data_IF_625669718888
#
_entry.id   IF_625669718888
#
_cell.length_a   1.000
_cell.length_b   1.000
_cell.length_c   1.000
_cell.angle_alpha   90.00
_cell.angle_beta   90.00
_cell.angle_gamma   90.00
#
_symmetry.space_group_name_H-M   'P 1'
#
loop_
_entity.id
_entity.type
_entity.pdbx_description
1 polymer ?
#
# COMPACT_ATOMS: atom_id res chain seq x y z
N UNK A 1 -3.88 8.40 -2.12
CA UNK A 1 -2.91 7.87 -2.53
C UNK A 1 -1.80 7.73 -3.52
N UNK A 2 -0.72 8.05 -3.33
CA UNK A 2 0.15 7.96 -4.25
C UNK A 2 0.61 6.91 -5.24
N UNK A 3 0.94 6.75 -6.90
CA UNK A 3 0.61 5.58 -7.38
C UNK A 3 1.83 5.68 -8.03
N UNK A 4 2.78 5.23 -8.28
CA UNK A 4 3.80 4.92 -9.22
C UNK A 4 3.78 3.87 -10.50
N UNK A 5 4.35 4.10 -11.45
CA UNK A 5 4.14 3.00 -12.57
C UNK A 5 4.71 2.07 -12.37
N UNK A 6 4.89 1.04 -10.92
CA UNK A 6 5.46 0.13 -10.37
C UNK A 6 4.32 -1.44 -10.39
N UNK A 7 4.55 -2.18 -11.58
CA UNK A 7 3.69 -2.99 -11.02
C UNK A 7 3.70 -3.96 -10.41
N UNK A 8 4.71 -4.24 -9.44
CA UNK A 8 5.00 -4.43 -8.04
C UNK A 8 4.06 -4.09 -7.27
N UNK A 9 3.82 -2.65 -7.20
CA UNK A 9 3.17 -2.12 -6.42
C UNK A 9 1.94 -1.60 -6.79
N UNK A 10 1.47 -0.79 -7.69
CA UNK A 10 0.70 0.00 -7.99
C UNK A 10 0.15 -0.35 -9.14
N UNK A 11 0.73 -0.53 -10.09
CA UNK A 11 0.02 -1.25 -11.37
C UNK A 11 0.19 -2.34 -11.67
N UNK A 12 -1.23 -3.10 -10.99
CA UNK A 12 -1.57 -4.25 -10.72
C UNK A 12 -3.05 -4.53 -10.17
N UNK A 13 -3.66 -5.37 -10.72
CA UNK A 13 -5.38 -6.16 -10.53
C UNK A 13 -5.42 -5.63 -9.39
N UNK A 14 -4.47 -5.89 -8.09
CA UNK A 14 -4.77 -5.95 -6.47
C UNK A 14 -5.05 -4.68 -6.25
N UNK A 15 -4.73 -3.63 -6.88
CA UNK A 15 -5.28 -2.26 -6.07
C UNK A 15 -6.51 -2.25 -6.55
N UNK A 16 -7.06 -2.53 -7.57
CA UNK A 16 -8.31 -2.84 -8.16
C UNK A 16 -9.13 -2.97 -6.90
N UNK A 17 -8.68 -4.43 -6.48
CA UNK A 17 -9.59 -5.54 -5.93
C UNK A 17 -9.60 -4.68 -4.66
N UNK A 18 -8.55 -4.37 -4.04
CA UNK A 18 -8.31 -3.71 -2.51
C UNK A 18 -9.22 -2.27 -2.75
N UNK A 19 -9.25 -1.26 -3.58
CA UNK A 19 -10.82 -0.36 -3.40
C UNK A 19 -11.79 -0.48 -3.60
N UNK A 20 -12.38 -1.22 -4.37
CA UNK A 20 -13.62 -2.35 -4.41
C UNK A 20 -13.73 -2.81 -2.67
N UNK A 21 -13.02 -3.23 -2.00
CA UNK A 21 -12.94 -3.65 -0.82
C UNK A 21 -13.09 -2.42 0.17
N UNK A 22 -12.56 -1.65 0.32
CA UNK A 22 -12.54 -0.40 0.97
C UNK A 22 -13.92 0.27 0.84
N UNK A 23 -14.34 0.43 -0.65
CA UNK A 23 -16.02 1.13 -0.58
C UNK A 23 -16.86 0.42 -0.11
N UNK A 24 -16.73 -1.26 -0.23
CA UNK A 24 -17.96 -2.14 0.18
C UNK A 24 -17.68 -2.27 2.13
N UNK A 25 -16.75 -2.08 2.44
CA UNK A 25 -16.26 -1.86 4.29
C UNK A 25 -16.74 -0.59 4.60
N UNK A 26 -16.41 1.01 3.69
CA UNK A 26 -16.56 1.59 4.96
C UNK A 26 -17.94 1.92 4.50
N UNK A 27 -19.35 1.29 4.19
CA UNK A 27 -20.51 1.40 4.19
C UNK A 27 -20.93 2.84 4.11
N UNK A 28 -20.40 3.56 2.98
CA UNK A 28 -20.60 5.47 2.20
C UNK A 28 -20.34 5.92 3.35
N UNK A 29 -19.32 5.69 3.98
CA UNK A 29 -18.51 6.57 5.39
C UNK A 29 -17.20 7.51 4.30
N UNK A 30 -17.06 7.23 3.24
CA UNK A 30 -16.41 6.96 2.01
C UNK A 30 -16.59 7.88 1.21
N UNK A 31 -16.98 9.28 0.90
CA UNK A 31 -16.62 10.09 -0.30
C UNK A 31 -15.79 9.70 -1.47
N UNK A 32 -14.64 10.32 -0.68
CA UNK A 32 -13.68 10.21 -1.93
C UNK A 32 -12.48 9.29 -1.88
N UNK A 33 -11.80 8.96 -3.03
CA UNK A 33 -10.85 8.15 -3.09
C UNK A 33 -9.60 9.11 -4.62
N UNK A 34 -8.89 9.65 -3.48
CA UNK A 34 -7.86 10.45 -4.15
C UNK A 34 -6.98 9.51 -4.77
N UNK A 35 -6.32 9.75 -6.19
CA UNK A 35 -5.08 8.73 -6.74
C UNK A 35 -4.13 9.67 -7.16
N UNK A 36 -3.17 10.26 -6.73
CA UNK A 36 -2.07 10.40 -7.02
C UNK A 36 -0.94 10.32 -7.81
N UNK A 37 -0.71 10.67 -9.69
CA UNK A 37 -0.10 9.79 -10.25
C UNK A 37 0.99 10.56 -10.49
N UNK A 38 2.82 10.09 -10.68
CA UNK A 38 3.82 10.31 -10.58
C UNK A 38 3.49 10.93 -12.50
N UNK A 39 3.83 12.36 -12.77
CA UNK A 39 4.28 12.52 -14.06
C UNK A 39 5.50 12.81 -14.79
N UNK A 40 5.73 12.46 -15.73
CA UNK A 40 7.19 12.34 -16.11
C UNK A 40 8.02 13.57 -16.35
N UNK A 41 9.22 13.64 -15.15
CA UNK A 41 10.06 14.72 -15.07
C UNK A 41 10.67 14.71 -13.41
N UNK A 42 9.23 14.31 -12.76
CA UNK A 42 9.51 14.37 -10.84
C UNK A 42 9.73 12.77 -10.45
N UNK A 43 10.44 12.45 -10.37
CA UNK A 43 10.53 10.90 -10.10
C UNK A 43 10.63 10.95 -8.35
N UNK A 44 10.75 12.20 -7.82
CA UNK A 44 11.35 12.08 -6.52
C UNK A 44 9.64 11.94 -5.69
N UNK A 45 9.43 10.88 -4.98
CA UNK A 45 8.29 10.59 -4.04
C UNK A 45 9.16 11.18 -2.59
N UNK A 46 7.99 11.74 -2.25
CA UNK A 46 8.62 11.91 -0.35
C UNK A 46 8.77 10.38 0.30
N UNK A 47 7.74 9.43 -0.34
CA UNK A 47 8.56 8.02 0.47
C UNK A 47 9.38 7.44 0.65
N UNK A 48 10.30 7.43 -1.07
CA UNK A 48 11.58 7.19 -1.12
C UNK A 48 12.42 7.53 -0.09
N UNK A 49 12.17 8.87 0.52
CA UNK A 49 13.17 9.67 1.24
C UNK A 49 13.19 8.82 2.91
N UNK A 50 11.79 7.96 3.39
CA UNK A 50 11.67 7.23 4.28
C UNK A 50 12.53 6.19 4.37
N UNK A 51 12.17 5.45 2.83
CA UNK A 51 13.26 4.12 2.67
C UNK A 51 14.72 4.13 2.98
N UNK A 52 14.99 5.55 2.19
CA UNK A 52 16.73 6.06 2.28
C UNK A 52 17.05 6.04 3.41
N UNK A 53 16.43 6.75 4.36
CA UNK A 53 16.90 6.47 5.90
C UNK A 53 16.28 5.53 7.15
N UNK A 54 15.57 4.79 6.78
CA UNK A 54 15.50 3.42 7.13
C UNK A 54 16.80 2.42 6.57
N UNK A 55 17.10 2.25 5.41
CA UNK A 55 18.19 1.36 4.93
C UNK A 55 19.13 1.84 5.13
N UNK A 56 19.78 3.06 4.98
CA UNK A 56 21.04 3.93 5.66
C UNK A 56 20.92 3.16 7.27
N UNK A 57 20.04 3.81 8.27
CA UNK A 57 19.66 3.28 9.60
C UNK A 57 20.05 1.51 9.65
N UNK A 58 19.41 0.78 9.06
CA UNK A 58 20.11 -0.49 8.89
C UNK A 58 21.31 -1.04 8.69
N UNK A 59 22.24 -0.24 7.51
CA UNK A 59 23.45 -0.28 7.31
C UNK A 59 24.66 -0.18 8.60
N UNK A 60 24.18 0.04 10.04
CA UNK A 60 24.50 -0.08 10.73
C UNK A 60 24.38 -0.74 11.64
N UNK A 61 23.16 -1.32 11.62
CA UNK A 61 23.10 -2.19 12.94
C UNK A 61 21.99 -3.51 12.12
N UNK A 62 22.83 -4.83 13.29
CA UNK A 62 22.52 -5.76 12.24
C UNK A 62 21.57 -6.23 12.86
N UNK A 63 20.19 -7.10 11.87
CA UNK A 63 19.19 -7.47 12.04
C UNK A 63 19.19 -9.11 11.99
N UNK A 64 18.45 -9.58 13.27
CA UNK A 64 18.16 -10.99 13.63
C UNK A 64 16.74 -11.57 14.10
N UNK A 65 16.10 -10.22 13.96
CA UNK A 65 14.32 -10.30 14.22
C UNK A 65 13.54 -9.25 13.62
N UNK A 66 12.14 -9.33 13.34
CA UNK A 66 11.43 -8.28 13.05
C UNK A 66 11.23 -7.43 14.29
N UNK A 67 11.81 -7.51 15.66
CA UNK A 67 11.95 -7.09 16.43
C UNK A 67 13.10 -5.62 15.84
N UNK A 68 14.10 -6.03 15.30
CA UNK A 68 15.34 -5.22 15.29
C UNK A 68 15.02 -4.57 14.12
N UNK A 69 14.12 -4.59 13.43
CA UNK A 69 13.56 -3.82 12.12
C UNK A 69 12.86 -2.67 12.73
N UNK A 70 11.69 -3.26 13.80
CA UNK A 70 10.77 -1.77 14.49
C UNK A 70 12.30 -0.83 15.04
N UNK A 71 12.78 -1.46 15.65
CA UNK A 71 14.09 -0.65 16.51
C UNK A 71 14.37 0.48 15.63
N UNK A 72 15.00 -0.54 14.33
CA UNK A 72 15.55 0.20 13.10
C UNK A 72 14.61 1.35 12.77
N UNK A 73 13.36 1.19 12.45
CA UNK A 73 12.77 2.20 11.92
C UNK A 73 11.75 3.46 12.72
N UNK A 74 11.89 3.05 14.07
CA UNK A 74 12.10 4.54 15.06
C UNK A 74 13.34 4.95 14.99
N UNK A 75 14.44 4.40 14.84
CA UNK A 75 15.19 5.65 14.76
C UNK A 75 15.69 6.43 13.26
N UNK A 76 15.26 5.76 12.06
CA UNK A 76 15.43 6.62 11.17
C UNK A 76 14.91 7.99 11.02
N UNK A 77 15.28 8.70 10.57
CA UNK A 77 14.55 10.19 10.54
C UNK A 77 15.51 10.73 9.16
N UNK A 78 14.93 11.67 8.58
CA UNK A 78 16.18 12.74 7.99
C UNK A 78 17.16 13.69 8.38
N UNK A 79 18.18 12.82 8.16
CA UNK A 79 19.14 14.21 8.54
C UNK A 79 19.44 15.61 7.62
N UNK A 80 19.06 15.55 6.52
CA UNK A 80 18.87 17.31 6.12
C UNK A 80 18.51 18.43 7.24
N UNK A 81 17.48 17.40 8.35
CA UNK A 81 16.11 18.16 8.69
C UNK A 81 16.16 17.81 10.07
N UNK A 82 17.16 17.16 10.84
CA UNK A 82 17.13 16.72 11.84
C UNK A 82 16.32 17.88 13.08
N UNK A 83 16.68 18.67 12.91
CA UNK A 83 16.11 19.41 13.90
C UNK A 83 14.49 20.08 13.85
N UNK A 84 13.91 19.38 12.67
CA UNK A 84 12.14 19.92 12.50
C UNK A 84 11.88 18.25 12.05
N UNK A 85 12.49 17.31 11.63
CA UNK A 85 11.66 15.70 11.32
C UNK A 85 12.42 15.23 12.72
N UNK A 86 11.23 14.77 13.30
CA UNK A 86 11.54 13.69 14.46
C UNK A 86 11.41 12.44 13.53
N UNK A 87 12.12 11.47 14.73
CA UNK A 87 11.89 10.32 14.29
C UNK A 87 10.82 9.52 13.90
N UNK A 88 10.42 8.06 13.23
CA UNK A 88 9.38 7.81 12.76
C UNK A 88 8.36 7.22 13.88
N UNK A 89 7.18 7.39 13.76
CA UNK A 89 6.63 6.88 14.44
C UNK A 89 6.11 5.37 14.06
N UNK A 90 6.33 4.18 14.50
CA UNK A 90 6.29 2.79 13.89
C UNK A 90 5.01 1.97 14.46
N UNK A 91 4.16 1.86 14.04
CA UNK A 91 3.15 1.30 14.42
C UNK A 91 3.14 -0.28 13.56
N UNK A 92 2.95 -1.24 14.66
CA UNK A 92 2.88 -2.59 14.47
C UNK A 92 1.34 -3.19 13.83
N UNK A 93 1.50 -3.88 13.34
CA UNK A 93 0.39 -4.58 12.39
C UNK A 93 0.18 -5.75 12.72
N UNK A 94 -1.18 -6.38 13.69
CA UNK A 94 -1.27 -8.01 13.47
C UNK A 94 -1.64 -8.58 12.33
N UNK A 95 -1.18 -10.20 12.07
CA UNK A 95 -2.10 -10.61 11.05
C UNK A 95 -2.78 -10.39 10.56
N UNK A 96 -4.02 -10.39 11.99
CA UNK A 96 -5.37 -10.12 11.72
C UNK A 96 -6.07 -9.04 11.11
N UNK A 97 -5.03 -8.10 10.94
CA UNK A 97 -5.54 -6.59 10.44
C UNK A 97 -5.11 -6.30 9.10
N UNK A 98 -4.64 -7.80 8.15
CA UNK A 98 -4.02 -7.77 7.10
C UNK A 98 -4.83 -8.24 5.97
N UNK A 99 -5.42 -7.65 5.02
CA UNK A 99 -6.31 -7.98 4.32
C UNK A 99 -5.81 -8.49 3.34
N UNK A 100 -6.17 -10.26 2.86
CA UNK A 100 -5.50 -10.79 1.54
C UNK A 100 -6.72 -10.68 0.66
N UNK A 101 -5.76 -9.68 -0.10
CA UNK A 101 -6.00 -8.59 -1.32
C UNK A 101 -6.17 -10.30 -2.74
N UNK A 102 -5.65 -10.98 -2.50
CA UNK A 102 -5.02 -12.26 -3.51
C UNK A 102 -6.88 -12.63 -3.34
N UNK A 103 -7.10 -13.50 -2.13
CA UNK A 103 -8.44 -14.09 -2.20
C UNK A 103 -9.42 -12.92 -2.33
N UNK A 104 -9.65 -11.53 -2.59
CA UNK A 104 -10.33 -10.83 -2.60
C UNK A 104 -10.91 -10.71 -4.11
N UNK A 105 -9.67 -10.75 -5.20
CA UNK A 105 -9.54 -10.28 -6.33
C UNK A 105 -10.10 -11.87 -6.64
N UNK A 106 -9.71 -12.98 -6.95
CA UNK A 106 -10.64 -14.26 -6.73
C UNK A 106 -12.00 -14.34 -6.61
N UNK A 107 -12.05 -13.66 -5.51
CA UNK A 107 -13.62 -13.31 -5.29
C UNK A 107 -14.51 -12.52 -6.37
N UNK A 108 -14.16 -11.37 -6.62
CA UNK A 108 -14.17 -10.54 -7.36
C UNK A 108 -14.57 -10.70 -8.74
N UNK A 109 -13.33 -11.39 -9.16
CA UNK A 109 -13.61 -12.10 -10.55
C UNK A 109 -14.60 -13.23 -11.10
N UNK A 110 -14.82 -14.08 -9.99
CA UNK A 110 -15.41 -15.67 -9.66
C UNK A 110 -16.69 -14.42 -10.30
N UNK A 111 -16.95 -13.36 -9.00
CA UNK A 111 -18.61 -12.74 -9.16
C UNK A 111 -18.52 -11.93 -10.49
N UNK A 112 -18.12 -11.43 -11.43
CA UNK A 112 -18.46 -11.10 -12.98
C UNK A 112 -18.40 -11.85 -13.87
N UNK A 113 -17.40 -12.49 -13.23
CA UNK A 113 -17.83 -13.99 -14.50
C UNK A 113 -19.23 -14.42 -14.42
N UNK A 114 -19.80 -14.84 -12.72
CA UNK A 114 -21.02 -15.04 -12.84
C UNK A 114 -22.50 -14.26 -13.19
N UNK A 115 -22.02 -12.64 -13.54
CA UNK A 115 -23.05 -12.02 -13.56
C UNK A 115 -23.04 -11.88 -15.30
N UNK A 116 -21.83 -12.07 -16.08
CA UNK A 116 -21.81 -11.92 -17.32
C UNK A 116 -22.52 -13.40 -17.48
N UNK A 117 -21.92 -14.53 -17.11
CA UNK A 117 -22.71 -15.89 -17.70
C UNK A 117 -24.72 -15.25 -17.41
N UNK A 118 -24.83 -15.06 -16.35
CA UNK A 118 -26.40 -14.77 -16.28
C UNK A 118 -26.94 -13.60 -17.50
N UNK A 119 -26.21 -12.35 -17.78
CA UNK A 119 -26.67 -11.45 -18.77
C UNK A 119 -26.82 -12.35 -19.83
N UNK A 120 -25.52 -12.64 -20.65
CA UNK A 120 -25.79 -13.82 -21.69
C UNK A 120 -27.04 -15.02 -21.50
N UNK A 121 -27.27 -15.70 -20.73
CA UNK A 121 -27.89 -16.36 -21.06
C UNK A 121 -29.62 -15.47 -20.66
N UNK A 122 -29.71 -14.31 -20.43
CA UNK A 122 -31.10 -13.70 -20.52
C UNK A 122 -31.01 -13.55 -21.65
N UNK A 123 -30.28 -13.87 -23.04
CA UNK A 123 -30.09 -12.17 -24.23
C UNK A 123 -29.86 -13.13 -25.33
N UNK A 124 -29.72 -14.56 -24.82
CA UNK A 124 -29.92 -15.64 -26.28
C UNK A 124 -30.96 -16.51 -25.61
#
# INVERSE_FOLDING_TARGET
MYSDTCAGQNRNQFITAFLVHLIQRMDGQLEVIEQKYLESGHTHMEVDSMHSAIERQQRHTPVYSMIDWKSIMERAHSKRNRDSAPPYTVKELKYTEMVDVRALNEKNSKKIQAEIKKAIKLHG
#
